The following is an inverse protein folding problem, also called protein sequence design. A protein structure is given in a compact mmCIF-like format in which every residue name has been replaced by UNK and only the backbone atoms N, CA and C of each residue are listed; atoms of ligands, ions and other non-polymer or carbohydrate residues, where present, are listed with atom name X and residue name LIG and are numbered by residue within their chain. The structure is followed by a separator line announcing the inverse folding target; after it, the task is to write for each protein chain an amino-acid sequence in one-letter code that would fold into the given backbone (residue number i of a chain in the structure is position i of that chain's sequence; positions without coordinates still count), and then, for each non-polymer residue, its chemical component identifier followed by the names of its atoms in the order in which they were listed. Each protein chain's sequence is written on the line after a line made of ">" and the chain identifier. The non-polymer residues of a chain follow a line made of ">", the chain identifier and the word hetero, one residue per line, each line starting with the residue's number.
data_IF_230027569519
#
_entry.id   IF_230027569519
#
_cell.length_a   1.000
_cell.length_b   1.000
_cell.length_c   1.000
_cell.angle_alpha   90.00
_cell.angle_beta   90.00
_cell.angle_gamma   90.00
#
_symmetry.space_group_name_H-M   'P 1'
#
loop_
_entity.id
_entity.type
_entity.pdbx_description
1 polymer ?
#
# COMPACT_ATOMS: atom_id res chain seq x y z
N UNK A 1 13.11 10.47 22.91
CA UNK A 1 13.39 9.08 21.78
C UNK A 1 14.25 9.10 21.18
N UNK A 2 15.45 8.57 21.19
CA UNK A 2 16.14 8.71 20.00
C UNK A 2 15.92 8.93 18.46
N UNK A 3 16.36 9.85 17.44
CA UNK A 3 15.92 10.07 16.00
C UNK A 3 15.91 8.62 15.50
N UNK A 4 16.83 8.27 15.93
CA UNK A 4 16.73 6.72 15.09
C UNK A 4 15.66 5.48 15.29
N UNK A 5 14.75 5.71 16.98
CA UNK A 5 14.07 5.13 16.83
C UNK A 5 12.48 5.19 16.63
N UNK A 6 12.21 6.57 16.64
CA UNK A 6 11.45 7.53 15.55
C UNK A 6 11.46 7.17 13.94
N UNK A 7 12.58 7.25 13.87
CA UNK A 7 12.85 6.82 12.25
C UNK A 7 12.32 5.32 12.25
N UNK A 8 12.92 4.18 12.70
CA UNK A 8 12.40 2.60 12.53
C UNK A 8 11.17 2.64 12.43
N UNK A 9 10.24 3.16 13.46
CA UNK A 9 9.00 2.92 14.17
C UNK A 9 8.26 3.51 12.57
N UNK A 10 8.42 4.45 12.57
CA UNK A 10 7.76 5.25 11.34
C UNK A 10 7.80 4.82 9.50
N UNK A 11 9.58 4.03 9.59
CA UNK A 11 9.50 3.63 8.44
C UNK A 11 8.77 2.14 8.20
N UNK A 12 8.58 1.30 9.84
CA UNK A 12 7.85 0.10 9.95
C UNK A 12 6.26 0.20 9.24
N UNK A 13 5.61 1.53 9.93
CA UNK A 13 4.23 1.66 9.37
C UNK A 13 4.37 2.01 8.21
N UNK A 14 5.09 2.93 7.21
CA UNK A 14 4.92 3.25 5.72
C UNK A 14 5.19 1.61 4.92
N UNK A 15 5.89 0.72 5.66
CA UNK A 15 5.96 -0.59 5.10
C UNK A 15 4.64 -1.35 5.08
N UNK A 16 4.40 -1.34 6.30
CA UNK A 16 3.00 -2.45 6.58
C UNK A 16 2.00 -1.54 6.13
N UNK A 17 1.75 -0.35 6.01
CA UNK A 17 0.37 0.28 5.24
C UNK A 17 0.12 -0.40 3.99
N UNK A 18 1.29 0.00 2.84
CA UNK A 18 0.69 -0.71 1.84
C UNK A 18 0.45 -1.86 1.26
N UNK A 19 1.55 -2.63 3.04
CA UNK A 19 1.38 -4.13 2.20
C UNK A 19 0.38 -4.76 3.06
N UNK A 20 -0.23 -4.17 3.90
CA UNK A 20 -1.96 -4.47 4.05
C UNK A 20 -2.77 -4.48 3.05
N UNK A 21 -2.67 -3.41 2.72
CA UNK A 21 -3.36 -3.04 1.39
C UNK A 21 -3.34 -3.94 0.42
N UNK A 22 -1.89 -4.61 -0.01
CA UNK A 22 -1.89 -5.54 -0.80
C UNK A 22 -2.66 -6.76 -0.83
N UNK A 23 -2.62 -7.30 0.30
CA UNK A 23 -2.80 -8.24 0.99
C UNK A 23 -4.37 -8.48 0.98
N UNK A 24 -4.89 -7.44 1.26
CA UNK A 24 -6.38 -6.82 1.32
C UNK A 24 -6.87 -7.20 -0.16
N UNK A 25 -6.21 -6.48 -0.92
CA UNK A 25 -6.63 -6.23 -2.77
C UNK A 25 -6.51 -7.40 -3.29
N UNK A 26 -5.49 -8.51 -2.98
CA UNK A 26 -5.02 -9.38 -3.85
C UNK A 26 -6.19 -10.53 -3.10
N UNK A 27 -6.67 -10.77 -1.57
CA UNK A 27 -8.12 -11.51 -1.72
C UNK A 27 -9.31 -11.43 -2.23
N UNK A 28 -9.27 -9.49 -2.26
CA UNK A 28 -10.67 -9.47 -2.62
C UNK A 28 -10.94 -9.94 -4.40
N UNK A 29 -9.26 -9.71 -5.08
CA UNK A 29 -9.63 -9.54 -6.53
C UNK A 29 -9.51 -11.33 -6.50
N UNK A 30 -8.94 -12.48 -6.04
CA UNK A 30 -9.29 -13.76 -5.95
C UNK A 30 -10.52 -14.36 -5.67
N UNK A 31 -11.13 -13.39 -4.80
CA UNK A 31 -13.07 -13.59 -4.42
C UNK A 31 -13.72 -13.00 -5.49
N UNK A 32 -13.24 -12.07 -5.89
CA UNK A 32 -14.60 -11.43 -7.35
C UNK A 32 -14.32 -11.96 -8.50
N UNK A 33 -12.96 -12.49 -9.28
CA UNK A 33 -12.76 -13.45 -9.87
C UNK A 33 -13.26 -14.93 -9.80
N UNK A 34 -13.26 -15.63 -8.54
CA UNK A 34 -14.00 -16.70 -8.37
C UNK A 34 -15.29 -16.53 -8.20
N UNK A 35 -16.39 -15.53 -8.24
CA UNK A 35 -17.37 -15.14 -8.85
C UNK A 35 -18.09 -15.28 -9.74
N UNK A 36 -16.82 -14.85 -10.89
CA UNK A 36 -17.18 -14.17 -11.90
C UNK A 36 -15.68 -14.07 -12.56
N UNK A 37 -15.80 -14.80 -13.40
CA UNK A 37 -14.46 -14.64 -14.10
C UNK A 37 -14.16 -13.84 -15.22
N UNK A 38 -15.31 -13.79 -16.23
CA UNK A 38 -15.39 -12.85 -16.94
C UNK A 38 -14.99 -11.21 -16.76
N UNK A 39 -15.31 -10.67 -15.27
CA UNK A 39 -14.81 -9.43 -14.45
C UNK A 39 -13.29 -9.24 -14.53
N UNK A 40 -12.71 -10.00 -14.80
CA UNK A 40 -11.08 -10.13 -14.91
C UNK A 40 -10.45 -9.10 -15.18
N UNK A 41 -10.96 -8.45 -16.69
CA UNK A 41 -10.44 -6.83 -16.96
C UNK A 41 -10.74 -5.73 -16.38
N UNK A 42 -11.83 -5.85 -15.24
CA UNK A 42 -12.50 -4.49 -14.40
C UNK A 42 -11.94 -4.67 -13.62
N UNK A 43 -11.74 -6.11 -12.66
CA UNK A 43 -10.99 -6.37 -12.11
C UNK A 43 -9.48 -6.08 -11.60
N UNK A 44 -9.00 -6.04 -12.49
CA UNK A 44 -7.33 -5.95 -13.07
C UNK A 44 -7.55 -4.29 -12.60
N UNK A 45 -8.02 -3.61 -13.89
CA UNK A 45 -7.85 -1.92 -13.90
C UNK A 45 -7.70 -1.26 -12.16
N UNK A 46 -9.06 -1.58 -11.40
CA UNK A 46 -9.74 -1.38 -10.66
C UNK A 46 -8.47 -2.00 -9.52
N UNK A 47 -7.56 -2.93 -9.08
CA UNK A 47 -6.87 -3.40 -8.58
C UNK A 47 -5.59 -2.49 -8.87
N UNK A 48 -4.84 -2.22 -10.15
CA UNK A 48 -3.73 -1.35 -10.19
C UNK A 48 -3.96 -0.30 -9.62
N UNK A 49 -5.61 0.61 -9.75
CA UNK A 49 -5.52 2.01 -9.86
C UNK A 49 -4.91 1.80 -8.29
N UNK A 50 -5.81 0.80 -7.33
CA UNK A 50 -5.68 0.91 -6.05
C UNK A 50 -4.72 0.94 -5.30
N UNK A 51 -3.98 -0.20 -5.75
CA UNK A 51 -2.74 -0.14 -5.42
C UNK A 51 -1.26 0.92 -5.40
N UNK A 52 -1.03 1.75 -6.88
CA UNK A 52 -1.01 2.52 -7.27
C UNK A 52 -0.96 4.36 -5.94
N UNK A 53 -2.49 4.27 -6.26
CA UNK A 53 -2.46 5.14 -4.96
C UNK A 53 -1.93 4.72 -3.32
N UNK A 54 -1.81 3.53 -2.91
CA UNK A 54 -1.39 3.01 -1.87
C UNK A 54 -0.12 3.20 -1.90
N UNK A 55 0.74 2.67 -3.02
CA UNK A 55 2.16 3.30 -3.11
C UNK A 55 2.60 4.55 -2.90
N UNK A 56 1.81 5.83 -3.64
CA UNK A 56 1.88 7.12 -3.84
C UNK A 56 2.01 7.50 -2.55
N UNK A 57 0.79 7.27 -1.50
CA UNK A 57 0.47 7.80 -0.18
C UNK A 57 1.48 6.91 0.87
N UNK A 58 2.22 5.88 0.53
CA UNK A 58 3.40 5.63 1.42
C UNK A 58 5.14 6.37 0.62
N UNK A 59 5.24 6.95 -0.35
CA UNK A 59 6.18 7.04 -0.99
C UNK A 59 5.92 8.89 -0.47
N UNK A 60 5.02 9.61 -0.67
CA UNK A 60 4.62 10.49 0.32
C UNK A 60 5.19 10.73 1.29
N UNK A 61 4.78 9.80 2.26
CA UNK A 61 4.95 9.73 3.75
C UNK A 61 6.13 9.60 3.95
N UNK A 62 7.13 9.06 3.08
CA UNK A 62 8.55 8.73 3.06
C UNK A 62 9.25 10.28 2.98
N UNK A 63 9.20 11.14 1.79
CA UNK A 63 9.41 12.17 1.66
C UNK A 63 9.10 13.28 2.69
N UNK A 64 8.29 12.85 3.57
CA UNK A 64 8.03 14.44 4.62
C UNK A 64 8.97 14.14 5.79
N UNK A 65 9.05 12.42 5.79
CA UNK A 65 9.95 12.01 6.85
C UNK A 65 11.40 12.08 6.76
N UNK A 66 12.11 12.16 4.96
CA UNK A 66 13.07 12.79 5.13
C UNK A 66 13.36 14.03 5.36
N UNK A 67 12.28 14.96 4.90
CA UNK A 67 12.34 16.24 4.79
C UNK A 67 12.58 16.87 6.69
N UNK A 68 11.85 15.93 7.26
CA UNK A 68 11.79 16.26 8.85
C UNK A 68 13.08 15.90 9.65
N UNK A 69 13.73 15.14 9.14
CA UNK A 69 14.99 14.60 9.79
C UNK A 69 16.34 14.69 9.43
N UNK A 70 16.12 15.06 7.87
CA UNK A 70 17.45 15.29 7.40
C UNK A 70 17.73 17.08 7.26
#
# INVERSE_FOLDING_TARGET
>A
MDKNLALLIIFLFCVLGPCWVFAQCGKASINALGRNPSSAPKVFVAMIIVLVFAQAAAIVAMLIVFQLFY
#
